data_IF_022852029686
#
_entry.id   IF_022852029686
#
_cell.length_a   1.000
_cell.length_b   1.000
_cell.length_c   1.000
_cell.angle_alpha   90.00
_cell.angle_beta   90.00
_cell.angle_gamma   90.00
#
_symmetry.space_group_name_H-M   'P 1'
#
loop_
_entity.id
_entity.type
_entity.pdbx_description
1 polymer ?
#
# COMPACT_ATOMS: atom_id res chain seq x y z
N UNK A 1 30.49 -4.73 -24.09
CA UNK A 1 29.48 -5.38 -23.30
C UNK A 1 28.29 -4.51 -22.72
N UNK A 2 27.75 -3.89 -23.44
CA UNK A 2 25.99 -3.45 -23.20
C UNK A 2 25.19 -4.24 -21.96
N UNK A 3 25.36 -3.64 -20.92
CA UNK A 3 24.88 -4.21 -19.92
C UNK A 3 23.24 -3.45 -20.54
N UNK A 4 22.28 -4.28 -20.55
CA UNK A 4 20.94 -4.87 -20.52
C UNK A 4 20.69 -4.72 -18.93
N UNK A 5 20.02 -3.49 -19.15
CA UNK A 5 18.84 -2.87 -17.84
C UNK A 5 17.84 -3.01 -18.27
N UNK A 6 17.18 -4.69 -18.05
CA UNK A 6 16.19 -4.97 -18.09
C UNK A 6 15.46 -4.13 -17.07
N UNK A 7 15.40 -2.73 -16.65
CA UNK A 7 14.46 -2.08 -15.26
C UNK A 7 13.65 -2.77 -15.10
N UNK A 8 13.15 -3.95 -14.53
CA UNK A 8 11.72 -4.54 -13.36
C UNK A 8 11.02 -2.92 -12.96
N UNK A 9 10.08 -3.54 -12.26
CA UNK A 9 9.39 -2.07 -11.93
C UNK A 9 10.34 -1.07 -10.96
N UNK A 10 11.51 -0.61 -11.46
CA UNK A 10 12.32 0.90 -10.71
C UNK A 10 11.29 1.75 -10.02
N UNK A 11 10.95 1.89 -9.14
CA UNK A 11 10.30 3.01 -8.32
C UNK A 11 11.46 3.56 -7.71
N UNK A 12 11.42 5.36 -7.59
CA UNK A 12 11.96 6.22 -7.00
C UNK A 12 11.91 6.07 -5.54
N UNK A 13 10.50 5.07 -5.17
CA UNK A 13 9.92 5.10 -4.07
C UNK A 13 10.44 4.22 -2.87
N UNK A 14 11.53 3.22 -3.29
CA UNK A 14 12.39 2.37 -2.50
C UNK A 14 12.33 2.12 -0.98
N UNK A 15 12.35 3.87 -0.63
CA UNK A 15 11.86 4.27 0.69
C UNK A 15 10.85 3.04 1.34
N UNK A 16 9.76 3.38 0.86
CA UNK A 16 8.82 2.36 0.97
C UNK A 16 9.10 1.05 2.08
N UNK A 17 10.24 0.13 0.97
CA UNK A 17 10.60 -0.79 1.84
C UNK A 17 11.42 -1.20 3.40
N UNK A 18 12.05 0.44 3.51
CA UNK A 18 12.16 0.92 4.68
C UNK A 18 11.63 0.90 5.44
N UNK A 19 10.59 1.95 5.33
CA UNK A 19 8.95 2.02 6.31
C UNK A 19 8.26 0.72 6.63
N UNK A 20 8.00 -0.07 5.75
CA UNK A 20 7.48 -0.84 6.06
C UNK A 20 8.16 -2.02 6.83
N UNK A 21 9.76 -2.49 6.87
CA UNK A 21 10.02 -3.31 7.68
C UNK A 21 10.24 -2.47 8.79
N UNK A 22 10.20 -1.15 9.11
CA UNK A 22 10.27 -0.37 10.11
C UNK A 22 8.59 -0.39 10.99
N UNK A 23 7.86 -0.57 10.64
CA UNK A 23 6.46 -0.97 10.64
C UNK A 23 6.44 -2.12 11.00
N UNK A 24 7.16 -3.37 10.43
CA UNK A 24 6.77 -4.56 11.09
C UNK A 24 7.13 -4.86 12.74
N UNK A 25 8.79 -4.24 12.38
CA UNK A 25 9.45 -4.14 13.65
C UNK A 25 8.85 -3.43 14.89
N UNK A 26 8.11 -2.35 14.77
CA UNK A 26 7.17 -1.52 15.71
C UNK A 26 6.07 -1.80 15.88
N UNK A 27 5.41 -2.36 15.04
CA UNK A 27 3.68 -2.22 15.13
C UNK A 27 2.69 -0.96 15.50
N UNK A 28 3.21 0.31 15.07
CA UNK A 28 3.51 1.51 15.39
C UNK A 28 2.11 2.09 14.53
N UNK A 29 1.61 1.62 13.25
CA UNK A 29 0.75 1.99 12.32
C UNK A 29 -0.55 0.72 12.57
N UNK A 30 -0.02 -0.51 12.88
CA UNK A 30 -1.04 -1.55 13.80
C UNK A 30 -1.44 -1.17 14.95
N UNK A 31 -0.78 -0.68 16.02
CA UNK A 31 -1.02 -0.04 17.34
C UNK A 31 -2.50 1.58 16.78
N UNK A 32 -2.15 2.07 15.90
CA UNK A 32 -3.17 3.13 15.62
C UNK A 32 -3.96 2.49 14.94
N UNK A 33 -3.99 1.77 14.03
CA UNK A 33 -5.24 0.78 13.70
C UNK A 33 -6.37 0.58 15.08
N UNK A 34 -5.33 -0.23 15.66
CA UNK A 34 -6.36 -0.89 16.26
C UNK A 34 -7.11 0.57 17.52
N UNK A 35 -7.02 1.68 17.31
CA UNK A 35 -7.71 2.69 17.55
C UNK A 35 -9.24 2.74 17.46
N UNK A 36 -9.08 2.20 16.35
CA UNK A 36 -10.63 2.45 15.07
C UNK A 36 -11.19 1.27 15.30
N UNK A 37 -12.66 1.81 15.48
CA UNK A 37 -13.69 0.87 15.40
C UNK A 37 -14.01 1.01 13.99
N UNK A 38 -14.40 -0.15 12.99
CA UNK A 38 -14.97 0.03 11.59
C UNK A 38 -15.90 -0.85 11.70
N UNK A 39 -17.03 0.68 11.36
CA UNK A 39 -18.40 0.39 10.78
C UNK A 39 -18.84 0.43 9.74
N UNK A 40 -18.33 -0.23 8.74
CA UNK A 40 -18.25 -1.00 7.61
C UNK A 40 -18.98 -2.40 7.67
N UNK A 41 -19.67 -2.50 6.74
CA UNK A 41 -20.48 -4.25 6.93
C UNK A 41 -18.99 -4.99 6.69
N UNK A 42 -18.85 -5.71 7.13
CA UNK A 42 -17.65 -6.64 7.05
C UNK A 42 -17.84 -7.48 5.84
N UNK A 43 -18.52 -8.01 5.07
CA UNK A 43 -18.00 -8.74 3.78
C UNK A 43 -17.80 -7.77 2.59
N UNK A 44 -18.31 -6.44 2.76
CA UNK A 44 -18.12 -5.08 1.81
C UNK A 44 -16.41 -4.52 2.35
N UNK A 45 -15.79 -5.22 3.21
CA UNK A 45 -14.41 -4.98 3.43
C UNK A 45 -13.18 -5.01 2.63
N UNK A 46 -12.97 -4.65 1.55
CA UNK A 46 -11.66 -5.16 0.56
C UNK A 46 -10.41 -4.86 1.24
N UNK A 47 -10.34 -3.18 1.92
CA UNK A 47 -9.14 -2.52 2.33
C UNK A 47 -9.64 -2.50 4.21
N UNK A 48 -8.92 -3.19 4.60
CA UNK A 48 -8.86 -3.03 6.17
C UNK A 48 -8.54 -1.92 6.65
N UNK A 49 -9.12 -0.89 7.78
CA UNK A 49 -8.85 0.45 8.18
C UNK A 49 -7.18 0.56 8.58
N UNK A 50 -6.55 -0.55 8.75
CA UNK A 50 -4.64 -0.74 8.97
C UNK A 50 -4.57 -0.90 7.46
N UNK A 51 -4.47 -1.13 6.68
CA UNK A 51 -4.06 -1.28 5.55
C UNK A 51 -4.69 0.28 4.71
N UNK A 52 -5.65 0.99 4.81
CA UNK A 52 -6.03 2.41 4.77
C UNK A 52 -5.02 3.60 5.86
N UNK A 53 -4.35 3.28 6.88
CA UNK A 53 -3.62 4.17 7.34
C UNK A 53 -2.13 3.52 7.23
N UNK A 54 -1.97 2.68 6.78
CA UNK A 54 -0.32 2.37 6.20
C UNK A 54 -0.31 3.01 4.88
N UNK A 55 -1.34 2.97 4.01
CA UNK A 55 -1.25 3.59 2.44
C UNK A 55 -1.10 4.80 2.94
N UNK A 56 -1.88 5.68 3.91
CA UNK A 56 -2.15 7.35 4.14
C UNK A 56 -0.69 7.39 5.02
N UNK A 57 -0.32 7.07 5.50
CA UNK A 57 0.82 7.41 6.64
C UNK A 57 2.38 6.96 5.63
N UNK A 58 2.42 5.95 5.02
CA UNK A 58 3.14 5.57 3.91
C UNK A 58 3.32 6.89 3.03
N UNK A 59 2.87 7.13 2.65
CA UNK A 59 2.21 8.06 1.26
C UNK A 59 2.72 9.90 1.77
N UNK A 60 2.62 9.63 3.22
CA UNK A 60 3.04 11.04 3.85
C UNK A 60 4.24 11.03 3.69
N UNK A 61 5.42 9.95 4.10
CA UNK A 61 6.22 9.67 4.45
C UNK A 61 7.32 9.58 3.03
N UNK A 62 6.61 9.39 1.94
CA UNK A 62 6.80 9.40 0.87
C UNK A 62 6.85 10.95 0.09
N UNK A 63 5.96 11.54 0.68
CA UNK A 63 6.20 12.80 0.04
C UNK A 63 4.73 12.65 -0.96
N UNK A 64 3.95 12.00 -0.78
CA UNK A 64 2.46 12.29 -1.20
C UNK A 64 1.65 13.10 -0.53
N UNK A 65 1.49 13.86 0.24
CA UNK A 65 0.99 15.05 1.07
C UNK A 65 -0.68 15.31 0.96
N UNK A 66 -0.35 15.48 -0.43
CA UNK A 66 -1.64 16.75 -1.66
C UNK A 66 -2.83 16.11 -1.76
N UNK A 67 -3.46 14.33 -1.28
CA UNK A 67 -4.31 13.38 -1.45
C UNK A 67 -4.67 13.46 -2.75
N UNK A 68 -4.17 14.05 -3.44
CA UNK A 68 -4.81 13.76 -5.28
C UNK A 68 -4.31 12.68 -5.76
N UNK A 69 -3.25 11.99 -5.46
CA UNK A 69 -2.56 10.70 -6.05
C UNK A 69 -2.83 9.37 -5.76
N UNK A 70 -4.03 9.11 -4.65
CA UNK A 70 -4.43 7.86 -4.35
C UNK A 70 -5.07 6.93 -4.66
N UNK A 71 -5.90 7.61 -5.68
CA UNK A 71 -6.73 6.21 -6.82
C UNK A 71 -5.29 5.94 -7.98
N UNK A 72 -4.02 6.58 -8.14
CA UNK A 72 -3.00 6.41 -9.02
C UNK A 72 -2.20 5.62 -8.49
N UNK A 73 -1.82 5.99 -6.94
CA UNK A 73 -0.80 5.28 -5.92
C UNK A 73 -1.52 3.72 -5.48
N UNK A 74 -2.50 3.60 -5.31
CA UNK A 74 -3.25 2.27 -5.46
C UNK A 74 -3.40 1.43 -6.63
N UNK A 75 -2.68 1.36 -7.56
CA UNK A 75 -2.40 0.70 -8.71
C UNK A 75 -0.64 0.75 -7.99
N UNK A 76 0.13 1.04 -7.53
CA UNK A 76 1.30 0.78 -7.59
C UNK A 76 1.46 -0.25 -6.37
N UNK A 77 2.24 -1.44 -7.01
CA UNK A 77 2.79 -2.93 -6.12
C UNK A 77 3.60 -2.65 -5.13
N UNK A 78 4.54 -1.28 -5.21
CA UNK A 78 5.45 -0.81 -3.94
C UNK A 78 4.53 -0.13 -3.27
N UNK A 79 3.47 0.42 -3.57
CA UNK A 79 2.14 0.72 -2.40
C UNK A 79 1.99 -0.49 -1.35
N UNK A 80 1.42 -0.79 -2.45
CA UNK A 80 0.76 -2.42 -2.17
C UNK A 80 1.24 -3.51 -1.63
N UNK A 81 2.71 -3.47 -1.38
CA UNK A 81 3.85 -3.90 -0.41
C UNK A 81 3.68 -2.95 0.95
N UNK A 82 3.74 -2.74 0.52
CA UNK A 82 4.01 -1.09 2.08
C UNK A 82 2.63 -1.54 2.55
N UNK A 83 1.56 -1.55 2.30
CA UNK A 83 0.16 -1.58 2.87
C UNK A 83 0.16 -3.33 3.48
N UNK A 84 0.93 -4.19 2.80
CA UNK A 84 0.92 -5.79 3.65
C UNK A 84 0.12 -6.56 2.66
N UNK A 85 -0.35 -6.05 1.66
CA UNK A 85 -1.24 -6.97 0.56
C UNK A 85 -0.50 -8.01 0.13
N UNK A 86 -1.57 -9.28 0.22
CA UNK A 86 -0.70 -10.92 -0.34
C UNK A 86 -0.65 -10.46 -1.89
N UNK A 87 -1.52 -9.78 -2.47
CA UNK A 87 -1.59 -9.45 -4.06
C UNK A 87 -1.56 -8.26 -4.56
N UNK A 88 0.05 -7.77 -4.59
CA UNK A 88 0.05 -6.53 -4.76
C UNK A 88 -0.39 -6.52 -6.72
N UNK A 89 -0.06 -7.33 -6.99
CA UNK A 89 -1.05 -6.87 -8.62
C UNK A 89 -2.84 -6.74 -8.43
N UNK A 90 -2.86 -6.74 -7.74
CA UNK A 90 -4.80 -6.54 -7.29
C UNK A 90 -5.38 -7.52 -8.24
N UNK A 91 -5.34 -8.74 -8.46
CA UNK A 91 -6.10 -9.80 -9.61
C UNK A 91 -6.78 -10.41 -8.54
N UNK A 92 -6.90 -10.20 -7.12
CA UNK A 92 -7.78 -10.87 -6.20
C UNK A 92 -8.83 -9.70 -5.42
N UNK A 93 -9.33 -8.56 -6.42
CA UNK A 93 -9.94 -7.80 -5.20
C UNK A 93 -11.35 -8.04 -6.43
N UNK A 94 -12.27 -8.09 -4.37
CA UNK A 94 -13.76 -8.35 -4.81
C UNK A 94 -14.43 -7.75 -5.88
N UNK A 95 -14.42 -6.14 -6.15
CA UNK A 95 -14.17 -5.75 -6.78
C UNK A 95 -14.26 -6.11 -8.20
N UNK A 96 -14.55 -6.82 -9.44
CA UNK A 96 -14.30 -7.28 -10.85
C UNK A 96 -13.65 -6.31 -11.65
N UNK A 97 -14.32 -4.77 -11.58
CA UNK A 97 -13.98 -3.56 -12.72
C UNK A 97 -12.25 -3.15 -11.41
N UNK A 98 -11.93 -3.59 -10.31
CA UNK A 98 -10.94 -3.24 -10.15
C UNK A 98 -10.51 -4.07 -10.19
N UNK A 99 -10.18 -5.60 -10.40
CA UNK A 99 -9.24 -5.91 -10.39
C UNK A 99 -7.67 -5.97 -11.97
N UNK A 100 -6.78 -5.90 -11.41
CA UNK A 100 -5.43 -6.05 -11.90
C UNK A 100 -4.91 -4.97 -12.50
N UNK A 101 -5.64 -3.59 -11.39
CA UNK A 101 -5.51 -2.12 -11.73
C UNK A 101 -4.65 -2.12 -9.88
#
# INVERSE_FOLDING_TARGET
MQAQLDGGFIRSDGGALLLREREQRTGILSRVAGCFTDYRHPELIEHPVEALIKQRIGGMALGYEDLNDPDRLRHDPLLAVLCDKADPGGQDRLCEPDRGK
#
